data_IF_566701765394
#
_entry.id   IF_566701765394
#
_cell.length_a   1.000
_cell.length_b   1.000
_cell.length_c   1.000
_cell.angle_alpha   90.00
_cell.angle_beta   90.00
_cell.angle_gamma   90.00
#
_symmetry.space_group_name_H-M   'P 1'
#
loop_
_entity.id
_entity.type
_entity.pdbx_description
1 polymer ?
#
# COMPACT_ATOMS: atom_id res chain seq x y z
N UNK A 1 24.42 12.36 -22.82
CA UNK A 1 25.40 12.76 -23.31
C UNK A 1 24.48 13.96 -24.07
N UNK A 2 24.16 15.15 -23.52
CA UNK A 2 23.33 16.36 -24.50
C UNK A 2 24.40 16.63 -25.80
N UNK A 3 24.45 16.93 -26.85
CA UNK A 3 25.20 17.37 -27.79
C UNK A 3 25.34 18.91 -27.38
N UNK A 4 26.47 19.25 -27.12
CA UNK A 4 26.98 21.09 -26.96
C UNK A 4 27.07 21.72 -28.01
N UNK A 5 27.32 21.43 -29.16
CA UNK A 5 27.71 21.88 -30.50
C UNK A 5 26.91 21.34 -31.58
N UNK A 6 25.46 21.57 -31.76
CA UNK A 6 25.07 22.02 -33.51
C UNK A 6 24.32 23.32 -33.45
N UNK A 7 24.96 23.33 -34.61
CA UNK A 7 23.97 24.88 -35.22
C UNK A 7 22.64 24.55 -34.78
N UNK A 8 22.06 25.82 -34.49
CA UNK A 8 20.70 26.41 -33.94
C UNK A 8 19.77 26.14 -35.23
N UNK A 9 18.82 25.04 -35.70
CA UNK A 9 18.05 25.42 -36.69
C UNK A 9 16.83 26.28 -36.84
N UNK A 10 16.60 26.95 -38.19
CA UNK A 10 16.14 28.39 -37.99
C UNK A 10 15.02 27.62 -38.28
N UNK A 11 14.26 27.68 -36.99
CA UNK A 11 12.65 27.67 -37.09
C UNK A 11 12.32 26.14 -36.47
N UNK A 12 11.73 26.54 -35.30
CA UNK A 12 10.70 25.01 -34.77
C UNK A 12 9.60 25.49 -35.09
N UNK A 13 9.13 23.62 -35.85
CA UNK A 13 8.08 23.47 -36.89
C UNK A 13 7.00 23.01 -35.62
N UNK A 14 7.01 23.67 -33.93
CA UNK A 14 6.11 23.68 -33.55
C UNK A 14 5.92 21.94 -32.83
N UNK A 15 6.72 20.85 -33.39
CA UNK A 15 6.86 19.55 -33.05
C UNK A 15 7.55 19.57 -31.51
N UNK A 16 8.10 20.30 -31.46
CA UNK A 16 9.01 20.43 -30.10
C UNK A 16 8.40 20.80 -28.90
N UNK A 17 7.56 21.86 -29.23
CA UNK A 17 6.08 22.00 -28.42
C UNK A 17 5.51 20.81 -27.72
N UNK A 18 4.54 19.74 -28.19
CA UNK A 18 4.24 18.94 -28.26
C UNK A 18 5.29 18.01 -27.72
N UNK A 19 6.62 17.50 -27.90
CA UNK A 19 7.29 16.84 -27.41
C UNK A 19 7.56 17.20 -25.84
N UNK A 20 7.43 18.60 -25.30
CA UNK A 20 8.22 19.05 -24.53
C UNK A 20 6.67 19.06 -23.65
N UNK A 21 5.55 19.53 -24.06
CA UNK A 21 3.94 18.96 -22.83
C UNK A 21 3.74 17.45 -22.84
N UNK A 22 4.05 16.98 -23.35
CA UNK A 22 3.99 15.26 -23.27
C UNK A 22 5.23 15.06 -22.22
N UNK A 23 6.44 15.35 -21.47
CA UNK A 23 7.05 15.23 -21.10
C UNK A 23 6.63 15.64 -19.64
N UNK A 24 6.58 17.40 -19.90
CA UNK A 24 5.87 17.82 -18.70
C UNK A 24 4.63 17.22 -18.22
N UNK A 25 3.73 17.04 -18.76
CA UNK A 25 2.27 16.35 -18.73
C UNK A 25 2.57 14.88 -17.80
N UNK A 26 3.67 14.02 -18.42
CA UNK A 26 3.84 12.90 -17.64
C UNK A 26 5.16 13.34 -16.04
N UNK A 27 6.17 14.32 -16.49
CA UNK A 27 6.69 14.65 -15.36
C UNK A 27 5.64 14.85 -13.84
N UNK A 28 4.87 15.74 -13.80
CA UNK A 28 3.60 16.56 -13.06
C UNK A 28 3.01 15.26 -12.61
N UNK A 29 2.17 13.90 -13.51
CA UNK A 29 1.49 13.01 -13.42
C UNK A 29 2.15 12.75 -12.58
N UNK A 30 3.44 11.67 -12.46
CA UNK A 30 4.28 11.21 -11.63
C UNK A 30 4.49 11.35 -10.38
N UNK A 31 5.12 13.22 -10.25
CA UNK A 31 4.97 13.89 -9.00
C UNK A 31 3.76 13.27 -8.03
N UNK A 32 2.66 13.62 -8.57
CA UNK A 32 1.43 14.26 -7.96
C UNK A 32 1.37 12.22 -7.13
N UNK A 33 1.23 11.47 -8.54
CA UNK A 33 1.06 10.33 -7.82
C UNK A 33 1.90 9.70 -6.71
N UNK A 34 3.09 10.05 -6.93
CA UNK A 34 4.48 9.98 -6.04
C UNK A 34 4.04 10.44 -4.90
N UNK A 35 3.38 11.70 -4.39
CA UNK A 35 3.10 12.54 -2.98
C UNK A 35 2.18 11.73 -2.43
N UNK A 36 1.25 10.84 -3.39
CA UNK A 36 -0.44 10.06 -2.59
C UNK A 36 0.88 8.90 -2.12
N UNK A 37 1.44 7.83 -3.30
CA UNK A 37 1.90 7.12 -2.68
C UNK A 37 2.80 6.92 -1.40
N UNK A 38 3.57 8.16 -1.32
CA UNK A 38 4.22 8.15 0.11
C UNK A 38 3.16 8.40 1.60
N UNK A 39 1.71 8.52 1.50
CA UNK A 39 1.00 9.12 1.77
C UNK A 39 0.64 7.08 2.35
N UNK A 40 0.43 6.79 1.31
CA UNK A 40 -0.74 5.25 1.48
C UNK A 40 1.18 4.18 1.91
N UNK A 41 2.06 4.55 1.67
CA UNK A 41 3.15 3.80 2.23
C UNK A 41 3.24 3.87 3.80
N UNK A 42 3.24 5.54 4.35
CA UNK A 42 3.28 5.41 5.58
C UNK A 42 2.13 5.19 6.30
N UNK A 43 0.47 5.33 5.70
CA UNK A 43 -0.22 4.75 6.52
C UNK A 43 0.15 3.08 6.74
N UNK A 44 0.17 2.31 5.47
CA UNK A 44 0.31 0.68 6.14
C UNK A 44 1.44 0.52 6.65
N UNK A 45 2.68 1.72 7.06
CA UNK A 45 4.00 1.63 7.69
C UNK A 45 3.01 1.72 9.36
N UNK A 46 2.31 2.45 9.52
CA UNK A 46 1.48 2.58 11.00
C UNK A 46 0.69 1.51 11.22
N UNK A 47 -0.03 1.10 10.42
CA UNK A 47 -0.99 0.07 10.34
C UNK A 47 -0.03 -1.00 10.69
N UNK A 48 0.99 -1.38 10.34
CA UNK A 48 1.71 -2.79 11.09
C UNK A 48 2.24 -2.61 11.66
N UNK A 49 2.53 -1.61 12.27
CA UNK A 49 3.35 -1.32 13.40
C UNK A 49 2.38 -0.93 14.91
N UNK A 50 0.66 -0.52 14.61
CA UNK A 50 -0.27 -0.43 15.02
C UNK A 50 -0.39 -2.40 15.61
N UNK A 51 -0.13 -3.44 14.40
CA UNK A 51 -0.65 -4.90 14.95
C UNK A 51 0.60 -5.36 15.70
N UNK A 52 2.13 -4.96 15.38
CA UNK A 52 2.60 -5.23 16.13
C UNK A 52 2.58 -4.74 17.52
N UNK A 53 2.67 -3.63 17.76
CA UNK A 53 2.01 -3.06 19.15
C UNK A 53 0.58 -4.32 19.92
N UNK A 54 -0.32 -4.22 19.33
CA UNK A 54 -1.21 -5.02 19.78
C UNK A 54 -1.24 -6.53 19.75
N UNK A 55 -0.43 -6.98 19.38
CA UNK A 55 0.61 -8.25 19.86
C UNK A 55 1.48 -8.29 21.15
N UNK A 56 2.14 -7.25 20.83
CA UNK A 56 3.07 -7.32 22.44
C UNK A 56 2.08 -7.37 23.32
N UNK A 57 1.30 -6.15 23.47
CA UNK A 57 0.41 -5.67 24.77
C UNK A 57 -0.43 -6.66 25.12
N UNK A 58 -0.33 -7.52 23.79
CA UNK A 58 -1.58 -8.79 24.44
C UNK A 58 -0.51 -9.94 25.37
N UNK A 59 0.62 -10.35 24.19
CA UNK A 59 1.41 -11.19 24.57
C UNK A 59 2.19 -10.90 26.00
N UNK A 60 2.71 -9.62 26.21
CA UNK A 60 3.16 -9.47 27.70
C UNK A 60 2.56 -8.98 28.93
N UNK A 61 1.18 -9.26 28.56
CA UNK A 61 0.15 -8.80 29.55
C UNK A 61 0.15 -7.42 30.10
N UNK A 62 0.49 -6.30 29.46
CA UNK A 62 1.15 -5.27 29.60
C UNK A 62 -0.25 -4.29 30.46
N UNK A 63 -1.70 -4.42 29.74
CA UNK A 63 -3.01 -4.31 30.33
C UNK A 63 -3.81 -5.33 30.75
N UNK A 64 -3.79 -5.43 31.90
CA UNK A 64 -4.64 -6.03 33.12
C UNK A 64 -5.97 -6.50 32.47
N UNK A 65 -6.83 -5.30 32.05
CA UNK A 65 -8.33 -5.40 31.33
C UNK A 65 -8.41 -5.13 30.12
N UNK A 66 -6.75 -5.06 29.46
CA UNK A 66 -7.69 -4.77 28.30
C UNK A 66 -8.56 -5.59 27.36
N UNK A 67 -8.66 -5.65 26.30
CA UNK A 67 -9.56 -6.31 25.74
C UNK A 67 -8.33 -7.29 25.32
N UNK A 68 -8.75 -8.76 25.47
CA UNK A 68 -7.57 -9.62 24.53
C UNK A 68 -7.89 -9.91 23.32
N UNK A 69 -7.31 -8.85 22.59
CA UNK A 69 -6.55 -8.84 21.04
C UNK A 69 -5.81 -10.28 20.87
N UNK A 70 -6.40 -11.43 21.59
CA UNK A 70 -5.33 -12.22 20.87
C UNK A 70 -4.89 -12.15 19.88
N UNK A 71 -3.21 -12.56 19.85
CA UNK A 71 -2.40 -11.85 19.20
C UNK A 71 -3.39 -13.06 17.38
N UNK A 72 -3.51 -12.61 16.83
CA UNK A 72 -4.33 -13.93 15.69
C UNK A 72 -2.81 -13.80 14.27
N UNK A 73 -3.15 -14.96 13.72
CA UNK A 73 -1.64 -15.42 12.84
C UNK A 73 -1.86 -13.78 11.71
N UNK A 74 -3.11 -13.55 11.42
CA UNK A 74 -2.93 -12.99 10.01
C UNK A 74 -2.57 -11.63 10.38
N UNK A 75 -2.51 -11.12 11.64
CA UNK A 75 -2.23 -10.03 12.26
C UNK A 75 -0.44 -9.32 11.70
N UNK A 76 -0.01 -10.47 11.96
CA UNK A 76 1.41 -10.95 12.34
C UNK A 76 1.80 -11.05 10.73
N UNK A 77 1.44 -11.55 9.15
CA UNK A 77 1.30 -11.24 8.24
C UNK A 77 0.67 -10.20 7.80
N UNK A 78 -0.42 -9.39 7.99
CA UNK A 78 -0.04 -7.62 7.52
C UNK A 78 0.54 -7.11 8.12
N UNK A 79 1.66 -7.39 9.40
CA UNK A 79 2.63 -6.52 9.85
C UNK A 79 3.99 -6.73 9.10
N UNK A 80 3.72 -7.69 8.47
CA UNK A 80 5.08 -8.20 7.03
C UNK A 80 4.85 -7.00 5.88
N UNK A 81 3.86 -6.93 6.12
CA UNK A 81 3.47 -6.27 4.49
C UNK A 81 3.67 -4.44 4.91
N UNK A 82 4.03 -4.13 6.19
CA UNK A 82 5.03 -2.66 6.46
C UNK A 82 5.84 -2.78 5.58
N UNK A 83 6.78 -3.98 6.24
CA UNK A 83 8.38 -3.83 5.84
C UNK A 83 8.57 -3.56 3.80
N UNK A 84 7.03 -4.52 3.47
CA UNK A 84 7.50 -3.67 2.14
C UNK A 84 7.20 -2.57 1.74
N UNK A 85 6.62 -1.73 2.69
CA UNK A 85 6.15 -0.23 2.12
C UNK A 85 7.26 0.28 2.28
N UNK A 86 8.29 0.15 3.38
CA UNK A 86 9.70 0.76 3.81
C UNK A 86 10.19 1.10 2.51
N UNK A 87 10.14 -0.06 1.97
CA UNK A 87 10.95 -0.55 0.46
C UNK A 87 10.22 0.43 -0.46
N UNK A 88 8.95 0.44 -0.81
CA UNK A 88 8.34 1.48 -1.70
C UNK A 88 8.60 3.13 -1.49
N UNK A 89 9.04 2.86 -0.17
CA UNK A 89 9.41 4.68 -0.13
C UNK A 89 10.43 4.85 -0.81
N UNK A 90 11.75 3.94 -0.20
CA UNK A 90 12.86 3.72 -0.71
C UNK A 90 12.95 4.10 -2.23
N UNK A 91 12.03 3.44 -3.39
CA UNK A 91 12.05 3.39 -4.29
C UNK A 91 11.86 4.38 -5.10
N UNK A 92 11.08 5.43 -4.69
CA UNK A 92 10.41 6.41 -5.16
C UNK A 92 11.32 7.88 -5.21
N UNK A 93 12.46 8.21 -4.54
CA UNK A 93 13.39 9.38 -4.71
C UNK A 93 13.98 9.28 -6.11
N UNK A 94 14.30 7.97 -6.30
CA UNK A 94 15.56 7.50 -7.29
C UNK A 94 14.83 7.00 -8.83
N UNK A 95 13.74 6.55 -8.99
CA UNK A 95 13.06 5.76 -9.47
C UNK A 95 13.45 4.34 -9.67
N UNK A 96 13.39 3.73 -8.95
CA UNK A 96 13.85 2.29 -8.83
C UNK A 96 12.91 1.42 -9.11
N UNK A 97 12.48 1.09 -10.83
CA UNK A 97 11.54 0.04 -10.31
C UNK A 97 11.61 -1.50 -9.97
N UNK A 98 12.82 -1.56 -9.71
CA UNK A 98 12.96 -3.15 -9.08
C UNK A 98 12.52 -3.10 -7.92
N UNK A 99 13.35 -2.01 -6.79
CA UNK A 99 12.54 -1.59 -5.61
C UNK A 99 11.11 -2.16 -5.60
N UNK A 100 10.28 -0.85 -6.53
CA UNK A 100 9.13 -0.82 -6.38
C UNK A 100 8.41 -1.81 -7.07
N UNK A 101 8.96 -2.83 -7.46
CA UNK A 101 8.20 -4.71 -8.08
C UNK A 101 8.67 -5.51 -6.65
N UNK A 102 9.72 -5.10 -6.74
CA UNK A 102 9.85 -6.13 -4.78
C UNK A 102 8.59 -6.02 -3.81
N UNK A 103 8.52 -4.11 -3.88
CA UNK A 103 7.51 -3.92 -2.41
C UNK A 103 5.85 -4.09 -3.42
N UNK A 104 5.74 -4.37 -4.80
CA UNK A 104 4.36 -4.66 -5.11
C UNK A 104 4.02 -6.24 -5.04
N UNK A 105 5.39 -7.18 -5.25
CA UNK A 105 5.09 -8.59 -4.69
C UNK A 105 5.01 -8.83 -3.02
N UNK A 106 5.31 -7.55 -2.11
CA UNK A 106 5.54 -7.94 -1.04
C UNK A 106 3.89 -7.94 -0.43
N UNK A 107 3.58 -6.34 -0.92
CA UNK A 107 1.93 -6.11 -0.53
C UNK A 107 1.52 -6.97 -1.50
N UNK A 108 1.20 -7.49 -2.51
CA UNK A 108 0.58 -8.65 -3.03
C UNK A 108 0.56 -9.75 -2.09
N UNK A 109 0.99 -10.68 -1.91
CA UNK A 109 1.21 -11.59 -0.75
C UNK A 109 1.26 -11.43 0.74
N UNK A 110 1.55 -10.60 1.04
CA UNK A 110 1.67 -9.84 2.57
C UNK A 110 0.64 -9.22 3.05
N UNK A 111 0.30 -8.36 1.96
CA UNK A 111 -0.85 -7.13 2.50
C UNK A 111 -2.51 -7.96 1.71
N UNK A 112 -2.35 -8.17 0.54
CA UNK A 112 -3.84 -8.89 -0.42
C UNK A 112 -4.19 -9.88 0.04
N UNK A 113 -2.79 -10.84 0.22
CA UNK A 113 -3.08 -12.02 0.66
C UNK A 113 -3.04 -12.68 2.35
N UNK A 114 -2.60 -11.62 2.99
CA UNK A 114 -2.96 -11.58 4.36
C UNK A 114 -4.19 -11.31 4.84
N UNK A 115 -5.14 -10.27 3.87
CA UNK A 115 -6.26 -9.88 3.80
C UNK A 115 -7.69 -10.72 3.65
N UNK A 116 -7.45 -11.41 2.18
CA UNK A 116 -7.84 -13.01 1.89
C UNK A 116 -7.94 -13.27 3.14
N UNK A 117 -6.72 -14.07 3.92
CA UNK A 117 -6.75 -14.81 5.26
C UNK A 117 -7.57 -14.40 6.14
N UNK A 118 -8.00 -13.07 6.30
CA UNK A 118 -8.67 -12.64 7.55
C UNK A 118 -9.74 -12.97 7.08
N UNK A 119 -10.55 -12.52 6.28
CA UNK A 119 -12.28 -12.60 5.06
C UNK A 119 -12.39 -14.65 5.62
N UNK A 120 -11.24 -15.09 5.10
CA UNK A 120 -11.38 -16.78 4.95
C UNK A 120 -12.02 -17.25 6.50
N UNK A 121 -10.77 -16.59 7.61
CA UNK A 121 -10.87 -17.09 8.94
C UNK A 121 -11.70 -16.33 9.78
N UNK A 122 -12.18 -15.30 9.44
CA UNK A 122 -13.60 -14.71 10.21
C UNK A 122 -14.94 -14.93 9.61
N UNK A 123 -14.69 -15.95 8.48
CA UNK A 123 -16.19 -16.28 7.87
C UNK A 123 -16.63 -16.39 8.69
N UNK A 124 -16.96 -17.77 9.65
CA UNK A 124 -17.55 -18.32 10.06
C UNK A 124 -18.59 -17.27 11.48
N UNK A 125 -17.86 -16.77 12.30
CA UNK A 125 -18.02 -15.47 13.07
C UNK A 125 -19.10 -14.58 12.48
N UNK A 126 -18.74 -14.14 11.04
CA UNK A 126 -19.80 -13.39 10.16
C UNK A 126 -21.20 -14.11 10.19
N UNK A 127 -21.08 -15.40 9.84
CA UNK A 127 -22.49 -16.28 10.10
C UNK A 127 -23.20 -16.07 11.01
N UNK A 128 -22.41 -16.57 12.00
CA UNK A 128 -23.22 -16.32 13.64
C UNK A 128 -23.50 -15.06 13.54
N UNK A 129 -23.13 -14.37 13.84
CA UNK A 129 -23.89 -12.75 13.51
C UNK A 129 -24.28 -12.66 12.78
N UNK A 130 -24.68 -12.72 11.40
CA UNK A 130 -25.90 -13.10 10.39
C UNK A 130 -26.87 -14.29 11.04
N UNK A 131 -26.96 -14.87 11.16
CA UNK A 131 -28.06 -16.17 11.93
C UNK A 131 -28.37 -15.70 13.21
N UNK A 132 -27.84 -14.48 14.35
CA UNK A 132 -28.07 -14.34 15.22
C UNK A 132 -27.39 -14.52 16.81
N UNK A 133 -26.45 -15.61 16.28
CA UNK A 133 -25.63 -16.53 17.55
C UNK A 133 -24.53 -15.69 18.01
N UNK A 134 -24.52 -15.90 19.58
CA UNK A 134 -23.55 -15.24 20.21
C UNK A 134 -22.26 -14.85 19.62
N UNK A 135 -22.29 -13.77 19.27
CA UNK A 135 -20.39 -13.54 19.03
C UNK A 135 -19.71 -13.26 19.79
N UNK A 136 -17.93 -13.04 19.74
CA UNK A 136 -17.19 -12.65 20.75
C UNK A 136 -17.58 -10.74 20.73
N UNK A 137 -18.12 -9.73 21.55
CA UNK A 137 -18.02 -8.60 21.28
C UNK A 137 -16.62 -7.94 22.06
N UNK A 138 -16.30 -7.02 21.63
CA UNK A 138 -15.50 -6.19 22.28
C UNK A 138 -16.12 -4.42 22.25
N UNK A 139 -15.78 -4.12 23.40
CA UNK A 139 -16.83 -2.96 23.99
C UNK A 139 -17.88 -2.77 23.34
N UNK A 140 -18.63 -4.09 23.99
CA UNK A 140 -20.64 -3.98 23.29
C UNK A 140 -20.31 -3.85 22.11
N UNK A 141 -19.32 -3.71 21.09
CA UNK A 141 -19.53 -4.32 19.36
C UNK A 141 -19.23 -5.83 18.59
N UNK A 142 -20.04 -6.42 18.08
CA UNK A 142 -19.03 -7.57 17.77
C UNK A 142 -18.11 -7.52 16.64
N UNK A 143 -17.06 -8.26 17.50
CA UNK A 143 -15.45 -7.79 16.99
C UNK A 143 -15.62 -8.52 15.95
N UNK A 144 -15.89 -9.35 15.31
CA UNK A 144 -16.03 -9.60 13.87
C UNK A 144 -16.09 -8.53 12.79
N UNK A 145 -17.39 -7.42 13.26
CA UNK A 145 -17.51 -6.44 12.33
C UNK A 145 -16.24 -5.23 12.31
N UNK A 146 -15.86 -5.35 13.58
CA UNK A 146 -14.30 -4.65 13.99
C UNK A 146 -13.29 -5.27 13.24
N UNK A 147 -12.89 -6.22 12.69
CA UNK A 147 -11.54 -6.86 12.11
C UNK A 147 -12.54 -6.81 10.83
N UNK A 148 -13.64 -7.13 9.79
CA UNK A 148 -14.30 -6.63 8.57
C UNK A 148 -13.77 -5.14 7.92
N UNK A 149 -14.43 -4.56 9.12
CA UNK A 149 -13.76 -2.90 8.65
C UNK A 149 -12.73 -2.26 8.81
N UNK A 150 -11.90 -3.65 9.26
CA UNK A 150 -10.40 -2.94 9.26
C UNK A 150 -10.01 -3.41 7.87
N UNK A 151 -10.22 -5.05 8.01
CA UNK A 151 -9.96 -5.76 6.54
C UNK A 151 -10.02 -4.95 5.34
N UNK A 152 -11.18 -4.56 5.34
CA UNK A 152 -11.98 -4.07 3.84
C UNK A 152 -11.60 -2.42 3.60
N UNK A 153 -11.16 -1.52 4.65
CA UNK A 153 -9.83 -0.29 4.31
C UNK A 153 -8.79 -0.83 4.49
N UNK A 154 -8.37 -1.64 4.92
CA UNK A 154 -6.80 -1.81 4.43
C UNK A 154 -6.61 -2.27 2.84
N UNK A 155 -7.90 -3.20 2.33
CA UNK A 155 -7.92 -3.65 1.15
C UNK A 155 -8.17 -2.74 0.56
N UNK A 156 -8.74 -1.65 0.50
CA UNK A 156 -8.99 -0.49 -0.63
C UNK A 156 -7.77 0.31 -0.25
N UNK A 157 -6.85 0.28 0.60
CA UNK A 157 -5.55 1.45 0.96
C UNK A 157 -4.37 0.54 -0.20
N UNK A 158 -4.37 -1.06 -0.17
CA UNK A 158 -3.26 -1.75 -1.21
C UNK A 158 -3.41 -1.55 -2.49
N UNK A 159 -5.02 -1.83 -2.51
CA UNK A 159 -5.24 -1.81 -4.20
C UNK A 159 -5.39 -0.66 -4.47
N UNK A 160 -5.14 0.83 -3.63
CA UNK A 160 -5.00 2.14 -4.54
C UNK A 160 -3.39 2.35 -4.47
N UNK A 161 -2.62 1.36 -3.47
CA UNK A 161 -1.26 1.97 -3.73
C UNK A 161 -0.81 0.56 -4.94
N UNK A 162 -0.84 -0.59 -4.75
CA UNK A 162 -1.03 -1.37 -6.47
C UNK A 162 -1.13 -0.40 -7.38
N UNK A 163 -2.53 -0.22 -7.58
CA UNK A 163 -2.73 0.80 -8.65
C UNK A 163 -1.72 2.15 -9.36
N UNK A 164 -1.61 2.85 -7.83
CA UNK A 164 -0.65 3.39 -7.99
C UNK A 164 0.87 3.19 -8.90
N UNK A 165 1.17 2.34 -8.01
CA UNK A 165 2.61 2.04 -8.13
C UNK A 165 2.57 1.42 -9.83
N UNK A 166 1.77 0.96 -10.03
CA UNK A 166 1.50 0.06 -11.61
C UNK A 166 1.06 1.38 -12.47
N UNK A 167 0.95 2.62 -12.12
CA UNK A 167 0.99 3.76 -12.95
C UNK A 167 2.17 4.41 -12.89
N UNK A 168 2.76 4.28 -11.96
CA UNK A 168 4.18 5.03 -11.75
C UNK A 168 5.13 4.54 -12.53
N UNK A 169 5.00 2.59 -12.02
CA UNK A 169 6.06 1.92 -13.20
C UNK A 169 5.73 2.32 -14.76
N UNK A 170 4.61 2.17 -14.93
CA UNK A 170 4.36 2.28 -16.73
C UNK A 170 4.61 3.54 -17.04
N UNK A 171 5.30 5.12 -16.76
CA UNK A 171 5.60 5.97 -16.92
C UNK A 171 6.88 5.56 -16.43
N UNK A 172 8.06 5.09 -16.19
CA UNK A 172 9.01 4.90 -15.74
C UNK A 172 9.62 4.19 -16.74
N UNK A 173 8.85 3.17 -17.25
CA UNK A 173 9.48 1.65 -18.06
C UNK A 173 9.12 3.03 -19.45
N UNK A 174 8.21 3.78 -19.91
CA UNK A 174 8.20 4.44 -20.87
C UNK A 174 9.29 5.46 -21.45
N UNK A 175 9.77 5.93 -20.12
CA UNK A 175 11.08 6.71 -20.04
C UNK A 175 12.35 5.55 -20.45
N UNK A 176 12.36 4.48 -20.35
CA UNK A 176 13.60 3.92 -20.57
C UNK A 176 13.65 3.44 -21.64
N UNK A 177 12.47 2.96 -22.64
CA UNK A 177 12.33 3.01 -24.04
C UNK A 177 12.52 4.10 -24.90
N UNK A 178 12.58 5.49 -24.36
CA UNK A 178 12.56 6.00 -25.95
C UNK A 178 13.95 7.10 -25.32
#
# INVERSE_FOLDING_TARGET
MASRYGAREKGTDGSDFKFRESVASQHTTSLAIKSRLRRYFAFNIIVGFAQIALYLISTLELVKDAPKFLPEPWQAVLALSALFSFIGISALPRNRSGLLKIHNIGLGLFGIGGLIWVFVSHFGEMQDLWDGEPVEELFSIPKVLLVYNFAVLTFALHMSTLMGTHTVLSVWDYRKSK
#
